data_IF_729309377943
#
_entry.id   IF_729309377943
#
_cell.length_a   1.000
_cell.length_b   1.000
_cell.length_c   1.000
_cell.angle_alpha   90.00
_cell.angle_beta   90.00
_cell.angle_gamma   90.00
#
_symmetry.space_group_name_H-M   'P 1'
#
loop_
_entity.id
_entity.type
_entity.pdbx_description
1 polymer ?
#
# COMPACT_ATOMS: atom_id res chain seq x y z
N UNK A 1 -17.25 21.06 11.24
CA UNK A 1 -17.54 20.56 9.41
C UNK A 1 -16.39 19.58 8.85
N UNK A 2 -17.26 18.24 8.69
CA UNK A 2 -16.53 17.49 8.36
C UNK A 2 -15.58 17.32 6.63
N UNK A 3 -14.30 17.50 6.73
CA UNK A 3 -13.78 17.24 5.60
C UNK A 3 -14.13 15.99 5.03
N UNK A 4 -14.51 15.47 4.39
CA UNK A 4 -14.89 14.24 3.50
C UNK A 4 -13.49 13.49 2.64
N UNK A 5 -12.51 13.04 3.51
CA UNK A 5 -11.50 12.52 3.35
C UNK A 5 -11.78 11.56 2.20
N UNK A 6 -10.91 12.04 0.63
CA UNK A 6 -11.06 10.85 -0.42
C UNK A 6 -10.24 9.93 -0.03
N UNK A 7 -10.90 8.38 0.02
CA UNK A 7 -9.56 7.73 0.57
C UNK A 7 -9.56 6.38 -0.87
N UNK A 8 -8.63 7.03 -1.43
CA UNK A 8 -8.03 6.06 -2.71
C UNK A 8 -7.06 4.94 -2.06
N UNK A 9 -7.52 4.02 -2.92
CA UNK A 9 -7.21 2.72 -2.74
C UNK A 9 -5.77 2.64 -3.86
N UNK A 10 -4.65 2.07 -2.82
CA UNK A 10 -3.23 1.39 -3.43
C UNK A 10 -3.68 0.54 -5.00
N UNK A 11 -3.69 1.24 -5.90
CA UNK A 11 -3.66 0.75 -7.36
C UNK A 11 -2.83 -0.69 -7.56
N UNK A 12 -1.50 -0.83 -7.07
CA UNK A 12 -0.48 -1.64 -6.87
C UNK A 12 -0.96 -2.97 -5.63
N UNK A 13 -1.72 -3.38 -5.38
CA UNK A 13 -2.08 -3.92 -4.72
C UNK A 13 -3.64 -4.37 -4.12
N UNK A 14 -4.58 -3.36 -4.65
CA UNK A 14 -5.94 -3.79 -4.97
C UNK A 14 -6.96 -3.93 -3.57
N UNK A 15 -6.23 -3.33 -3.12
CA UNK A 15 -6.70 -3.39 -1.26
C UNK A 15 -6.26 -4.63 -0.50
N UNK A 16 -5.50 -4.96 -0.89
CA UNK A 16 -4.67 -6.45 -0.04
C UNK A 16 -3.32 -5.61 0.47
N UNK A 17 -2.96 -5.04 1.28
CA UNK A 17 -1.68 -4.22 1.29
C UNK A 17 -0.75 -5.39 2.52
N UNK A 18 -1.09 -6.22 3.00
CA UNK A 18 -0.15 -7.32 3.60
C UNK A 18 -1.22 -8.67 3.29
N UNK A 19 -0.13 -9.63 3.37
CA UNK A 19 -0.60 -10.61 2.72
C UNK A 19 0.58 -11.71 3.54
N UNK A 20 -0.16 -12.99 3.71
CA UNK A 20 0.34 -14.61 4.26
C UNK A 20 0.68 -15.25 3.43
N UNK A 21 2.05 -15.71 2.82
CA UNK A 21 2.48 -16.64 2.24
C UNK A 21 2.96 -17.80 2.90
N UNK A 22 2.43 -18.71 2.36
CA UNK A 22 2.92 -20.46 3.25
C UNK A 22 4.24 -20.62 2.17
N UNK A 23 5.48 -20.62 2.25
CA UNK A 23 6.01 -21.36 2.13
C UNK A 23 6.24 -22.65 1.87
N UNK A 24 6.61 -23.39 1.01
CA UNK A 24 6.26 -24.97 1.13
C UNK A 24 7.03 -26.08 2.30
N UNK A 25 7.85 -25.12 2.94
CA UNK A 25 8.59 -25.50 4.27
C UNK A 25 8.10 -26.06 5.43
N UNK A 26 8.21 -27.17 5.90
CA UNK A 26 7.58 -27.28 7.01
C UNK A 26 8.96 -27.18 8.55
N UNK A 27 8.45 -26.37 9.32
CA UNK A 27 9.08 -26.39 10.87
C UNK A 27 9.12 -27.99 11.14
N UNK A 28 9.98 -28.03 12.31
CA UNK A 28 10.06 -29.52 12.87
C UNK A 28 8.97 -30.20 13.45
N UNK A 29 8.50 -29.29 14.04
CA UNK A 29 7.23 -29.32 14.57
C UNK A 29 5.81 -29.26 14.10
N UNK A 30 6.23 -29.07 12.81
CA UNK A 30 5.43 -29.61 11.24
C UNK A 30 4.40 -28.78 11.38
N UNK A 31 4.47 -27.65 11.83
CA UNK A 31 3.93 -26.27 11.31
C UNK A 31 4.34 -25.71 10.00
N UNK A 32 3.73 -24.94 9.19
CA UNK A 32 4.69 -24.25 7.69
C UNK A 32 4.92 -22.85 8.01
N UNK A 33 6.25 -22.99 7.06
CA UNK A 33 6.83 -21.54 7.26
C UNK A 33 5.75 -20.67 6.92
N UNK A 34 5.64 -19.48 6.82
CA UNK A 34 4.20 -18.42 6.64
C UNK A 34 5.70 -17.49 6.79
N UNK A 35 5.60 -16.60 5.38
CA UNK A 35 5.96 -15.16 5.14
C UNK A 35 4.88 -14.66 5.09
N UNK A 36 5.19 -13.27 5.94
CA UNK A 36 4.11 -11.73 5.80
C UNK A 36 4.96 -11.02 4.72
N UNK A 37 4.27 -10.35 3.92
CA UNK A 37 4.67 -9.57 2.35
C UNK A 37 3.77 -8.45 2.67
N UNK A 38 4.29 -7.18 2.71
CA UNK A 38 3.46 -5.91 2.72
C UNK A 38 3.89 -5.16 1.30
N UNK A 39 2.88 -4.95 0.96
CA UNK A 39 3.17 -3.78 -0.29
C UNK A 39 4.03 -2.80 -0.21
N UNK A 40 5.09 -2.39 -0.94
CA UNK A 40 5.92 -1.81 -0.81
C UNK A 40 5.67 0.01 -0.93
N UNK A 41 4.28 -0.27 -1.91
CA UNK A 41 4.03 1.18 -2.73
C UNK A 41 3.28 1.82 -1.37
N UNK A 42 2.18 1.02 -0.66
CA UNK A 42 1.81 1.63 0.58
C UNK A 42 2.12 1.57 1.75
N UNK A 43 3.05 0.73 1.82
CA UNK A 43 3.70 0.00 3.13
C UNK A 43 2.63 -0.85 4.21
N UNK A 44 1.90 -1.13 3.83
CA UNK A 44 0.81 -1.97 4.48
C UNK A 44 -0.60 -1.24 4.65
N UNK A 45 -0.93 0.23 4.26
CA UNK A 45 -1.95 0.92 4.41
C UNK A 45 -3.25 0.84 3.93
N UNK A 46 -2.90 -0.03 2.55
CA UNK A 46 -3.74 -0.31 1.27
C UNK A 46 -4.47 0.95 0.78
N UNK A 47 -4.33 1.67 1.07
CA UNK A 47 -4.18 3.61 0.74
C UNK A 47 -2.92 4.24 0.34
N UNK A 48 -3.22 4.54 -0.72
CA UNK A 48 -2.19 6.08 -1.28
C UNK A 48 -2.46 7.00 -0.41
N UNK A 49 -1.67 8.11 0.08
CA UNK A 49 -1.68 8.83 1.15
C UNK A 49 -1.85 10.09 -0.40
N UNK A 50 -2.73 10.44 -0.55
CA UNK A 50 -3.00 11.67 -0.80
C UNK A 50 -1.86 12.62 -1.15
N UNK A 51 -0.91 12.50 -1.77
CA UNK A 51 0.04 13.55 -1.93
C UNK A 51 -0.53 15.08 -2.29
N UNK A 52 -0.48 15.85 -1.81
CA UNK A 52 -1.57 17.17 -1.98
C UNK A 52 -0.24 17.55 -3.50
N UNK A 53 -1.13 17.76 -4.73
CA UNK A 53 -0.37 17.73 -6.03
C UNK A 53 0.26 19.56 -5.51
N UNK A 54 1.15 19.19 -5.45
CA UNK A 54 2.27 20.46 -5.70
C UNK A 54 1.93 21.35 -6.76
N UNK A 55 0.98 22.15 -6.89
CA UNK A 55 0.50 23.07 -7.94
C UNK A 55 2.00 23.67 -8.74
N UNK A 56 3.01 22.80 -9.52
CA UNK A 56 3.73 23.56 -10.63
C UNK A 56 3.26 24.63 -11.25
N UNK A 57 3.25 25.84 -10.61
CA UNK A 57 2.69 26.79 -11.59
C UNK A 57 4.24 26.43 -12.60
N UNK A 58 3.45 26.69 -13.99
CA UNK A 58 4.31 27.13 -15.09
C UNK A 58 4.41 28.53 -15.02
N UNK A 59 5.17 29.07 -14.80
CA UNK A 59 5.60 30.72 -15.45
C UNK A 59 5.93 30.97 -16.31
N UNK A 60 6.17 31.24 -17.41
CA UNK A 60 6.04 31.54 -18.35
C UNK A 60 5.12 31.33 -19.53
N UNK A 61 4.66 32.64 -20.36
CA UNK A 61 4.80 34.31 -20.50
C UNK A 61 4.12 34.51 -22.11
N UNK A 62 3.88 35.52 -22.55
CA UNK A 62 4.02 36.57 -23.33
C UNK A 62 3.33 37.67 -22.07
#
# INVERSE_FOLDING_TARGET
MPQHALIVFCHKCDGFPVVAVTTGTRHRDGSRATSRVTCPACQGTGRTALTPASHRQAVTGA
#
